data_IF_403944594039
#
_entry.id   IF_403944594039
#
_cell.length_a   1.000
_cell.length_b   1.000
_cell.length_c   1.000
_cell.angle_alpha   90.00
_cell.angle_beta   90.00
_cell.angle_gamma   90.00
#
_symmetry.space_group_name_H-M   'P 1'
#
loop_
_entity.id
_entity.type
_entity.pdbx_description
1 polymer ?
#
# COMPACT_ATOMS: atom_id res chain seq x y z
N UNK A 1 7.25 24.09 11.85
CA UNK A 1 7.63 24.53 10.35
C UNK A 1 9.40 25.11 10.02
N UNK A 2 9.93 23.85 9.86
CA UNK A 2 11.11 24.28 9.75
C UNK A 2 11.10 23.33 7.92
N UNK A 3 11.93 24.59 6.75
CA UNK A 3 11.70 24.05 5.41
C UNK A 3 13.24 23.57 5.27
N UNK A 4 13.08 22.04 5.52
CA UNK A 4 13.77 21.22 5.08
C UNK A 4 13.64 20.97 3.43
N UNK A 5 14.52 21.89 2.50
CA UNK A 5 14.48 21.45 0.98
C UNK A 5 14.19 20.38 0.52
N UNK A 6 14.40 19.95 -0.77
CA UNK A 6 13.57 18.69 -1.37
C UNK A 6 15.31 18.86 -1.52
N UNK A 7 15.40 17.19 -1.06
CA UNK A 7 16.85 16.25 -0.87
C UNK A 7 16.52 15.29 -1.47
N UNK A 8 17.59 15.31 -2.84
CA UNK A 8 17.73 14.36 -3.47
C UNK A 8 17.22 12.72 -3.34
N UNK A 9 17.42 12.46 -2.47
CA UNK A 9 16.93 11.29 -1.77
C UNK A 9 15.03 11.48 -1.77
N UNK A 10 14.59 12.33 -1.47
CA UNK A 10 13.32 12.77 -1.68
C UNK A 10 12.37 12.13 -3.46
N UNK A 11 13.34 12.31 -4.43
CA UNK A 11 13.26 11.82 -5.49
C UNK A 11 13.35 10.93 -5.94
N UNK A 12 13.91 10.02 -4.95
CA UNK A 12 14.28 8.17 -5.07
C UNK A 12 12.78 7.53 -4.58
N UNK A 13 12.24 8.41 -3.38
CA UNK A 13 11.02 7.80 -3.04
C UNK A 13 9.35 7.66 -4.21
N UNK A 14 9.68 8.89 -4.90
CA UNK A 14 8.55 9.13 -5.65
C UNK A 14 8.89 8.48 -6.96
N UNK A 15 9.90 8.06 -7.35
CA UNK A 15 10.58 6.80 -8.20
C UNK A 15 10.31 5.26 -8.30
N UNK A 16 10.74 5.03 -6.73
CA UNK A 16 10.67 3.99 -6.62
C UNK A 16 9.19 2.66 -6.36
N UNK A 17 7.64 3.39 -6.52
CA UNK A 17 6.87 2.81 -6.78
C UNK A 17 6.55 2.27 -8.10
N UNK A 18 6.99 2.85 -9.11
CA UNK A 18 7.09 3.31 -10.46
C UNK A 18 8.22 2.25 -11.23
N UNK A 19 9.72 2.24 -10.44
CA UNK A 19 10.64 1.54 -10.50
C UNK A 19 10.42 0.09 -10.46
N UNK A 20 9.97 -0.38 -8.89
CA UNK A 20 9.36 -2.01 -8.66
C UNK A 20 8.38 -2.43 -9.50
N UNK A 21 7.37 -1.65 -9.49
CA UNK A 21 6.33 -1.93 -10.73
C UNK A 21 6.90 -2.26 -11.94
N UNK A 22 7.77 -1.55 -12.83
CA UNK A 22 8.06 -2.12 -13.65
C UNK A 22 9.16 -3.48 -13.74
N UNK A 23 9.87 -3.28 -12.72
CA UNK A 23 10.78 -4.96 -12.36
C UNK A 23 9.88 -6.22 -12.03
N UNK A 24 8.75 -5.77 -10.97
CA UNK A 24 8.38 -6.33 -10.97
C UNK A 24 7.58 -7.63 -12.41
N UNK A 25 6.78 -6.73 -13.14
CA UNK A 25 5.77 -6.77 -14.41
C UNK A 25 7.11 -7.46 -15.32
N UNK A 26 8.41 -7.08 -15.47
CA UNK A 26 9.50 -7.15 -16.68
C UNK A 26 10.19 -8.74 -16.25
N UNK A 27 10.34 -8.53 -15.26
CA UNK A 27 11.69 -9.94 -14.51
C UNK A 27 10.59 -10.66 -13.86
N UNK A 28 9.48 -10.61 -13.35
CA UNK A 28 8.93 -11.53 -12.19
C UNK A 28 7.36 -12.04 -12.46
N UNK A 29 7.21 -11.24 -13.37
CA UNK A 29 5.77 -12.03 -14.38
C UNK A 29 5.29 -12.92 -14.33
N UNK A 30 6.41 -14.41 -14.70
CA UNK A 30 6.40 -15.66 -14.63
C UNK A 30 6.04 -16.45 -13.62
N UNK A 31 6.83 -15.61 -11.94
CA UNK A 31 6.56 -16.20 -10.54
C UNK A 31 5.90 -15.94 -10.22
N UNK A 32 4.69 -14.78 -10.61
CA UNK A 32 3.43 -14.10 -9.73
C UNK A 32 2.22 -16.08 -10.03
N UNK A 33 2.72 -16.29 -11.13
CA UNK A 33 1.85 -17.55 -11.81
C UNK A 33 2.27 -19.13 -11.38
N UNK A 34 3.09 -18.85 -10.42
CA UNK A 34 4.03 -20.27 -9.96
C UNK A 34 3.24 -20.79 -9.11
N UNK A 35 2.00 -21.15 -8.41
CA UNK A 35 1.11 -21.52 -7.23
C UNK A 35 -0.30 -21.52 -7.72
N UNK A 36 -0.69 -22.71 -8.65
CA UNK A 36 -2.29 -22.42 -9.41
C UNK A 36 -3.19 -22.28 -8.40
N UNK A 37 -3.00 -22.99 -6.96
CA UNK A 37 -3.85 -22.85 -5.92
C UNK A 37 -4.20 -21.45 -5.06
N UNK A 38 -3.13 -20.80 -5.33
CA UNK A 38 -3.13 -19.41 -4.33
C UNK A 38 -1.87 -18.24 -5.35
N UNK A 39 -2.73 -18.07 -6.26
CA UNK A 39 -2.16 -16.78 -7.13
C UNK A 39 -1.43 -16.12 -6.34
N UNK A 40 -0.26 -15.43 -6.63
CA UNK A 40 0.53 -14.16 -5.89
C UNK A 40 0.06 -13.10 -6.68
N UNK A 41 -0.95 -12.17 -6.51
CA UNK A 41 -1.11 -10.87 -6.60
C UNK A 41 0.28 -9.64 -6.93
N UNK A 42 0.40 -9.20 -7.70
CA UNK A 42 1.29 -8.22 -7.66
C UNK A 42 0.72 -6.70 -6.70
N UNK A 43 -0.28 -6.78 -6.29
CA UNK A 43 -0.65 -6.21 -5.22
C UNK A 43 -0.20 -6.66 -4.04
N UNK A 44 -0.44 -8.23 -3.39
CA UNK A 44 0.46 -8.68 -2.90
C UNK A 44 1.81 -8.61 -2.35
N UNK A 45 2.77 -8.80 -3.50
CA UNK A 45 3.95 -8.54 -3.54
C UNK A 45 4.48 -7.10 -3.38
N UNK A 46 3.23 -6.09 -3.78
CA UNK A 46 3.73 -4.58 -2.99
C UNK A 46 3.79 -4.24 -2.01
N UNK A 47 2.58 -4.55 -1.21
CA UNK A 47 1.85 -4.25 0.12
C UNK A 47 3.37 -4.02 1.03
N UNK A 48 4.67 -4.79 0.99
CA UNK A 48 5.85 -5.07 2.14
C UNK A 48 6.30 -3.71 1.40
N UNK A 49 6.71 -3.44 0.29
CA UNK A 49 6.99 -1.53 -0.43
C UNK A 49 6.12 -0.71 0.16
N UNK A 50 4.75 -0.70 -0.19
CA UNK A 50 3.82 0.66 0.12
C UNK A 50 3.66 1.05 1.70
N UNK A 51 3.90 -0.11 2.30
CA UNK A 51 4.54 0.09 3.88
C UNK A 51 5.75 0.58 4.13
N UNK A 52 6.72 0.56 3.37
CA UNK A 52 8.54 0.91 3.14
C UNK A 52 8.12 2.67 3.32
N UNK A 53 7.15 2.96 2.17
CA UNK A 53 6.89 4.01 1.71
C UNK A 53 6.14 4.94 2.85
N UNK A 54 5.09 4.70 2.96
CA UNK A 54 4.31 5.42 4.28
C UNK A 54 5.03 5.39 5.31
N UNK A 55 5.84 4.64 5.75
CA UNK A 55 6.71 5.09 6.97
C UNK A 55 7.77 5.84 6.53
N UNK A 56 8.63 5.74 5.44
CA UNK A 56 9.43 7.19 4.86
C UNK A 56 8.49 8.72 4.63
N UNK A 57 7.72 8.33 4.10
CA UNK A 57 6.79 9.69 4.52
C UNK A 57 6.30 9.74 5.40
N UNK A 58 6.05 8.92 6.19
CA UNK A 58 5.59 9.71 7.50
C UNK A 58 6.35 10.36 8.40
N UNK A 59 7.55 10.11 8.42
CA UNK A 59 8.85 10.73 9.00
C UNK A 59 9.40 11.63 8.13
N UNK A 60 9.05 11.64 7.27
CA UNK A 60 9.12 12.89 6.30
C UNK A 60 8.44 14.03 6.58
N UNK A 61 7.26 13.85 6.87
CA UNK A 61 6.26 14.99 6.87
C UNK A 61 6.22 15.41 8.40
N UNK A 62 6.04 14.32 9.27
CA UNK A 62 5.08 14.42 10.43
C UNK A 62 6.44 14.05 11.89
N UNK A 63 7.67 13.83 11.35
CA UNK A 63 9.03 13.67 12.41
C UNK A 63 8.35 12.40 13.55
N UNK A 64 7.21 11.34 12.50
CA UNK A 64 6.41 10.43 13.48
C UNK A 64 6.25 9.07 12.48
N UNK A 65 6.14 7.75 13.14
CA UNK A 65 6.24 6.88 12.61
C UNK A 65 4.15 6.37 12.80
N UNK A 66 3.75 7.26 11.26
CA UNK A 66 2.19 7.30 11.29
C UNK A 66 2.05 5.57 10.68
N UNK A 67 2.43 4.83 10.42
CA UNK A 67 2.48 3.35 10.02
C UNK A 67 1.18 2.49 11.25
N UNK A 68 1.55 2.44 12.04
CA UNK A 68 0.44 1.84 13.33
C UNK A 68 -0.94 2.26 13.02
N UNK A 69 -1.11 3.74 12.63
CA UNK A 69 -2.20 4.64 12.64
C UNK A 69 -3.30 4.15 11.29
N UNK A 70 -2.21 3.95 10.28
CA UNK A 70 -2.33 3.25 8.97
C UNK A 70 -3.05 1.87 8.37
N UNK A 71 -2.36 1.30 9.43
CA UNK A 71 -2.53 -0.39 9.44
C UNK A 71 -3.97 -0.43 10.42
N UNK A 72 -4.05 0.21 11.75
CA UNK A 72 -5.24 0.23 12.12
C UNK A 72 -6.39 0.21 11.15
N UNK A 73 -6.32 1.97 10.55
CA UNK A 73 -7.53 2.47 9.86
C UNK A 73 -7.59 1.20 8.37
N UNK A 74 -6.29 0.60 8.15
CA UNK A 74 -7.32 -0.58 6.94
C UNK A 74 -6.99 -1.27 7.73
N UNK A 75 -6.80 -1.95 8.44
CA UNK A 75 -7.69 -3.13 8.74
C UNK A 75 -8.94 -3.16 9.37
N UNK A 76 -9.09 -2.00 10.03
CA UNK A 76 -10.97 -1.61 10.23
C UNK A 76 -11.77 -1.42 9.08
N UNK A 77 -11.26 -1.06 8.34
CA UNK A 77 -11.70 -0.91 6.68
C UNK A 77 -12.28 -2.42 6.05
N UNK A 78 -11.28 -3.02 6.25
CA UNK A 78 -11.05 -4.28 5.77
C UNK A 78 -11.79 -4.99 6.95
N UNK A 79 -12.43 -5.11 7.90
CA UNK A 79 -13.42 -6.15 9.12
C UNK A 79 -14.50 -5.29 8.56
N UNK A 80 -14.46 -3.94 8.37
CA UNK A 80 -16.07 -3.88 8.10
C UNK A 80 -16.46 -4.70 6.59
N UNK A 81 -15.92 -4.66 5.81
CA UNK A 81 -15.54 -5.53 4.38
C UNK A 81 -15.89 -6.89 4.46
N UNK A 82 -15.40 -7.14 5.17
CA UNK A 82 -15.29 -8.78 5.80
C UNK A 82 -16.84 -8.76 6.73
N UNK A 83 -17.17 -8.57 7.58
CA UNK A 83 -18.18 -8.85 8.04
C UNK A 83 -19.73 -8.17 7.50
N UNK A 84 -19.90 -7.71 6.42
CA UNK A 84 -20.68 -7.34 5.28
C UNK A 84 -20.15 -8.63 4.25
N UNK A 85 -19.57 -8.59 4.14
CA UNK A 85 -19.26 -10.18 3.48
C UNK A 85 -19.49 -11.03 4.06
N UNK A 86 -18.92 -11.68 5.04
CA UNK A 86 -19.80 -12.92 5.84
C UNK A 86 -21.13 -12.82 6.06
N UNK A 87 -21.38 -11.68 6.38
CA UNK A 87 -23.06 -11.80 6.19
C UNK A 87 -23.62 -12.14 5.20
N UNK A 88 -23.42 -11.83 4.07
CA UNK A 88 -24.02 -12.24 2.34
C UNK A 88 -23.62 -13.60 1.91
N UNK A 89 -22.81 -14.30 2.63
CA UNK A 89 -22.35 -15.66 1.92
C UNK A 89 -23.12 -16.77 3.12
N UNK A 90 -23.55 -17.93 2.79
CA UNK A 90 -23.89 -18.78 3.50
C UNK A 90 -22.52 -19.89 4.34
N UNK A 91 -21.75 -20.12 3.43
CA UNK A 91 -20.47 -20.68 3.23
C UNK A 91 -19.24 -19.52 3.50
N UNK A 92 -18.12 -19.00 4.50
CA UNK A 92 -17.40 -18.08 3.99
C UNK A 92 -15.84 -19.07 3.80
N UNK A 93 -15.09 -19.25 2.21
CA UNK A 93 -13.79 -19.68 2.27
C UNK A 93 -13.38 -18.51 2.20
N UNK A 94 -11.88 -18.63 2.80
CA UNK A 94 -10.92 -18.03 2.71
C UNK A 94 -10.25 -17.60 1.64
N UNK A 95 -9.99 -18.76 0.39
CA UNK A 95 -9.25 -19.03 -0.67
C UNK A 95 -10.16 -18.12 -2.02
N UNK A 96 -11.52 -18.44 -1.33
CA UNK A 96 -12.34 -17.34 -2.44
C UNK A 96 -12.23 -15.54 -2.54
N UNK A 97 -11.68 -15.36 -1.34
CA UNK A 97 -12.22 -14.03 -1.15
C UNK A 97 -10.44 -13.07 -0.59
N UNK A 98 -9.78 -13.80 -0.76
CA UNK A 98 -8.42 -12.96 -0.22
C UNK A 98 -7.88 -12.28 -1.33
N UNK A 99 -7.88 -12.49 -2.92
CA UNK A 99 -7.53 -11.95 -3.95
C UNK A 99 -8.44 -10.64 -3.48
N UNK A 100 -9.76 -10.82 -3.24
CA UNK A 100 -10.28 -9.28 -3.67
C UNK A 100 -9.81 -8.63 -2.00
N UNK A 101 -9.85 -9.17 -1.04
CA UNK A 101 -9.47 -9.05 0.25
C UNK A 101 -7.86 -7.98 0.18
N UNK A 102 -7.21 -8.33 -0.41
CA UNK A 102 -5.53 -7.91 -0.73
C UNK A 102 -5.69 -6.53 -1.94
N UNK A 103 -6.70 -6.91 -2.77
CA UNK A 103 -7.15 -5.54 -3.72
C UNK A 103 -7.45 -4.44 -2.72
N UNK A 104 -8.41 -4.37 -1.68
CA UNK A 104 -8.62 -3.51 -1.03
C UNK A 104 -7.48 -3.30 -0.15
N UNK A 105 -6.95 -4.23 0.43
CA UNK A 105 -5.24 -3.54 1.44
C UNK A 105 -4.76 -2.91 0.45
N UNK A 106 -4.69 -2.99 -0.44
CA UNK A 106 -3.21 -2.54 -1.51
C UNK A 106 -3.97 -1.23 -1.76
N UNK A 107 -5.42 -0.96 -2.16
CA UNK A 107 -6.29 0.13 -2.34
C UNK A 107 -6.09 1.58 -1.42
N UNK A 108 -6.38 1.02 -0.21
CA UNK A 108 -6.37 1.54 1.00
C UNK A 108 -4.95 2.04 1.10
N UNK A 109 -4.36 1.41 1.31
CA UNK A 109 -2.57 1.78 0.92
C UNK A 109 -1.83 2.57 0.20
N UNK A 110 -2.66 2.79 -1.05
CA UNK A 110 -2.40 3.47 -2.53
C UNK A 110 -3.03 4.79 -2.09
N UNK A 111 -4.04 4.95 -1.35
CA UNK A 111 -4.61 6.02 -0.95
C UNK A 111 -4.68 6.52 -0.21
N UNK A 112 -3.96 6.14 1.30
CA UNK A 112 -2.98 6.97 2.41
C UNK A 112 -1.76 7.54 1.58
N UNK A 113 -0.91 6.37 0.67
CA UNK A 113 0.66 7.04 0.37
C UNK A 113 0.01 8.01 -0.37
N UNK A 114 -0.87 7.87 -1.71
CA UNK A 114 -0.88 9.38 -2.21
C UNK A 114 -2.02 10.48 -1.79
N UNK A 115 -2.38 10.28 -0.55
CA UNK A 115 -2.49 11.32 0.29
C UNK A 115 -1.07 12.06 0.91
N UNK A 116 -0.41 11.29 1.17
CA UNK A 116 0.71 11.69 2.01
C UNK A 116 1.94 12.49 0.42
N UNK A 117 1.78 11.75 -0.43
CA UNK A 117 2.40 12.23 -1.56
C UNK A 117 1.52 13.97 -1.60
N UNK A 118 0.29 14.07 -1.84
CA UNK A 118 -0.06 15.76 -1.95
C UNK A 118 -0.17 16.18 -0.71
N UNK A 119 -0.14 15.32 0.27
CA UNK A 119 0.71 16.57 1.37
C UNK A 119 1.72 17.09 1.51
N UNK A 120 3.21 16.31 1.23
CA UNK A 120 4.14 17.07 1.38
C UNK A 120 4.16 17.78 0.39
N UNK A 121 3.73 17.85 -1.00
CA UNK A 121 3.51 18.45 -2.16
C UNK A 121 3.20 20.16 -1.49
N UNK A 122 1.81 20.29 -0.78
CA UNK A 122 1.29 21.01 0.09
C UNK A 122 2.11 21.98 1.08
N UNK A 123 3.24 21.21 1.95
CA UNK A 123 3.95 21.69 2.47
C UNK A 123 5.00 22.23 2.38
N UNK A 124 5.17 21.69 0.93
CA UNK A 124 6.23 22.41 0.41
C UNK A 124 6.46 23.55 -0.64
N UNK A 125 5.22 23.46 -0.75
CA UNK A 125 4.47 24.94 -2.15
C UNK A 125 4.12 25.73 -1.14
N UNK A 126 3.93 25.86 -0.04
CA UNK A 126 3.23 26.49 1.19
C UNK A 126 4.21 26.78 2.37
#
# INVERSE_FOLDING_TARGET
MSGDGFHLWECLLYLWPIANIYIIERYFKNYLKFSPNWPLSLGLVLIPLWLVLIYSFGYLIFQLNILPIIILLTAFSVGVYLSETIRNYRQFFWKDHYLKITEIIFMLLSVHLFSLLLLRWWVFFF
#
